data_IF_972559130532
#
_entry.id   IF_972559130532
#
_cell.length_a   1.000
_cell.length_b   1.000
_cell.length_c   1.000
_cell.angle_alpha   90.00
_cell.angle_beta   90.00
_cell.angle_gamma   90.00
#
_symmetry.space_group_name_H-M   'P 1'
#
loop_
_entity.id
_entity.type
_entity.pdbx_description
1 polymer ?
#
# COMPACT_ATOMS: atom_id res chain seq x y z
N UNK A 1 23.85 7.28 -18.64
CA UNK A 1 23.42 7.66 -16.84
C UNK A 1 22.89 9.33 -17.37
N UNK A 2 22.37 9.94 -16.95
CA UNK A 2 21.23 11.22 -16.50
C UNK A 2 22.51 11.92 -16.71
N UNK A 3 23.14 12.84 -17.26
CA UNK A 3 24.22 13.70 -17.30
C UNK A 3 23.72 15.29 -16.78
N UNK A 4 23.75 14.87 -15.34
CA UNK A 4 23.58 16.26 -14.12
C UNK A 4 22.39 16.91 -13.88
N UNK A 5 20.60 16.25 -14.67
CA UNK A 5 19.86 16.70 -14.23
C UNK A 5 19.39 14.98 -13.41
N UNK A 6 18.92 15.00 -12.04
CA UNK A 6 18.42 14.18 -11.47
C UNK A 6 17.40 15.09 -10.56
N UNK A 7 15.77 13.92 -11.00
CA UNK A 7 14.58 14.80 -10.29
C UNK A 7 14.49 14.70 -8.59
N UNK A 8 14.44 15.63 -7.71
CA UNK A 8 14.69 15.27 -6.71
C UNK A 8 13.17 14.97 -6.24
N UNK A 9 13.25 13.45 -6.02
CA UNK A 9 12.36 12.55 -5.99
C UNK A 9 12.12 12.00 -4.58
N UNK A 10 10.32 12.24 -4.18
CA UNK A 10 9.62 12.30 -2.86
C UNK A 10 9.46 10.81 -2.59
N UNK A 11 8.97 11.18 -1.13
CA UNK A 11 8.14 9.52 -0.63
C UNK A 11 9.22 8.53 -0.63
N UNK A 12 10.74 8.58 -0.17
CA UNK A 12 11.89 7.32 -0.48
C UNK A 12 11.84 6.79 -2.26
N UNK A 13 10.88 7.71 -3.19
CA UNK A 13 11.28 7.49 -4.63
C UNK A 13 13.08 7.69 -4.91
N UNK A 14 13.75 7.01 -5.91
CA UNK A 14 14.86 7.03 -6.32
C UNK A 14 14.59 7.34 -7.48
N UNK A 15 16.17 8.51 -8.53
CA UNK A 15 15.93 8.78 -9.73
C UNK A 15 16.05 7.67 -10.80
N UNK A 16 15.17 8.02 -11.65
CA UNK A 16 15.20 6.50 -13.22
C UNK A 16 16.34 7.01 -13.72
N UNK A 17 17.23 6.37 -13.85
CA UNK A 17 18.62 6.14 -14.73
C UNK A 17 18.47 5.89 -16.42
N UNK A 18 16.61 5.33 -16.89
CA UNK A 18 16.52 5.21 -18.01
C UNK A 18 16.29 6.33 -18.33
N UNK A 19 15.49 7.29 -17.38
CA UNK A 19 14.69 8.25 -18.02
C UNK A 19 14.37 9.41 -16.84
N UNK A 20 15.70 10.21 -17.07
CA UNK A 20 16.20 11.21 -15.64
C UNK A 20 14.96 12.82 -15.55
N UNK A 21 14.06 12.36 -16.32
CA UNK A 21 12.86 13.32 -15.97
C UNK A 21 11.96 12.78 -14.88
N UNK A 22 12.30 11.56 -14.21
CA UNK A 22 11.20 11.08 -13.52
C UNK A 22 11.76 9.63 -12.64
N UNK A 23 11.14 9.85 -11.18
CA UNK A 23 11.22 8.85 -10.17
C UNK A 23 10.97 7.24 -10.25
N UNK A 24 11.48 6.80 -9.97
CA UNK A 24 11.07 4.78 -9.78
C UNK A 24 10.50 5.25 -8.02
N UNK A 25 9.30 4.71 -8.02
CA UNK A 25 8.57 5.14 -6.67
C UNK A 25 8.53 3.96 -5.95
N UNK A 26 8.18 3.79 -4.92
CA UNK A 26 8.24 3.01 -3.90
C UNK A 26 6.56 2.54 -3.70
N UNK A 27 5.92 1.11 -3.56
CA UNK A 27 4.88 0.74 -3.49
C UNK A 27 4.07 1.92 -2.86
N UNK A 28 2.54 1.94 -3.64
CA UNK A 28 1.60 2.84 -2.58
C UNK A 28 2.06 4.26 -3.07
N UNK A 29 3.28 4.76 -3.72
CA UNK A 29 3.64 6.25 -4.01
C UNK A 29 3.49 6.32 -5.83
N UNK A 30 3.33 7.45 -6.66
CA UNK A 30 3.33 7.52 -8.27
C UNK A 30 3.51 9.13 -8.27
N UNK A 31 2.76 9.23 -9.01
CA UNK A 31 3.45 11.30 -10.06
C UNK A 31 4.79 11.15 -10.15
N UNK A 32 5.68 11.69 -11.03
CA UNK A 32 6.62 12.17 -11.75
C UNK A 32 7.72 11.95 -10.47
N UNK A 33 7.15 12.53 -9.73
CA UNK A 33 8.33 12.63 -8.32
C UNK A 33 7.79 11.60 -7.09
N UNK A 34 7.29 11.07 -7.64
CA UNK A 34 6.84 9.82 -6.15
C UNK A 34 5.58 11.26 -5.07
N UNK A 35 5.04 12.07 -5.44
CA UNK A 35 4.60 12.98 -4.82
C UNK A 35 3.20 12.87 -4.59
N UNK A 36 2.20 11.43 -5.07
CA UNK A 36 1.01 11.66 -5.41
C UNK A 36 1.16 10.13 -4.86
N UNK A 37 -0.43 9.83 -4.55
CA UNK A 37 -1.13 8.35 -4.52
C UNK A 37 -0.71 7.64 -5.84
N UNK A 38 -0.34 6.20 -6.11
CA UNK A 38 0.08 5.43 -7.22
C UNK A 38 -1.63 5.52 -7.83
N UNK A 39 -2.20 6.03 -9.49
CA UNK A 39 -3.13 5.39 -9.48
C UNK A 39 -4.28 4.22 -9.63
N UNK A 40 -5.00 4.11 -9.88
CA UNK A 40 -6.13 3.13 -9.93
C UNK A 40 -7.15 2.76 -9.16
N UNK A 41 -7.69 1.55 -8.31
CA UNK A 41 -8.92 1.54 -7.64
C UNK A 41 -8.92 1.95 -6.50
N UNK A 42 -7.54 2.17 -5.79
CA UNK A 42 -7.96 3.31 -4.32
C UNK A 42 -8.43 4.65 -4.23
N UNK A 43 -7.88 5.19 -3.51
CA UNK A 43 -8.80 6.62 -2.49
C UNK A 43 -8.21 6.96 -1.68
N UNK A 44 -8.12 8.30 -1.53
CA UNK A 44 -7.67 8.68 0.06
C UNK A 44 -9.30 9.12 0.96
N UNK A 45 -8.27 8.85 1.96
CA UNK A 45 -9.49 8.90 3.47
C UNK A 45 -8.94 9.41 4.19
N UNK A 46 -9.94 10.45 5.24
CA UNK A 46 -9.43 11.34 6.12
C UNK A 46 -9.51 9.40 7.07
N UNK A 47 -8.65 9.72 8.10
CA UNK A 47 -9.22 9.30 9.77
C UNK A 47 -9.69 9.84 10.32
N UNK A 48 -10.77 9.56 11.00
CA UNK A 48 -11.29 10.21 12.36
C UNK A 48 -10.94 9.21 13.87
N UNK A 49 -11.20 9.83 15.11
CA UNK A 49 -10.63 8.97 16.16
C UNK A 49 -11.77 7.90 16.49
N UNK A 50 -12.75 7.63 15.49
CA UNK A 50 -12.91 6.38 15.54
C UNK A 50 -12.66 5.54 14.57
N UNK A 51 -12.48 4.06 14.85
CA UNK A 51 -12.32 3.12 13.88
C UNK A 51 -13.55 3.14 12.29
N UNK A 52 -13.03 3.68 11.63
CA UNK A 52 -13.40 3.61 10.15
C UNK A 52 -13.35 2.15 9.43
N UNK A 53 -13.97 1.82 8.41
CA UNK A 53 -13.82 0.40 7.78
C UNK A 53 -13.74 0.31 6.46
N UNK A 54 -12.79 0.07 6.01
CA UNK A 54 -12.92 -0.42 4.71
C UNK A 54 -12.59 -1.74 3.77
N UNK A 55 -13.60 -1.89 2.74
CA UNK A 55 -13.32 -3.38 2.45
C UNK A 55 -13.02 -3.32 1.31
N UNK A 56 -11.93 -4.07 0.63
CA UNK A 56 -11.42 -3.80 -0.88
C UNK A 56 -11.24 -5.20 -1.48
N UNK A 57 -11.16 -5.65 -3.05
CA UNK A 57 -11.14 -6.41 -3.58
C UNK A 57 -10.30 -6.55 -4.89
N UNK A 58 -9.26 -7.08 -4.64
CA UNK A 58 -8.38 -6.79 -5.70
C UNK A 58 -7.82 -8.10 -6.52
N UNK A 59 -7.73 -8.18 -8.09
CA UNK A 59 -7.35 -9.08 -8.47
C UNK A 59 -9.03 -9.06 -9.48
N UNK A 60 -8.66 -10.28 -10.44
CA UNK A 60 -9.50 -10.79 -11.22
C UNK A 60 -9.68 -12.30 -10.73
N UNK A 61 -11.00 -12.38 -10.67
CA UNK A 61 -12.06 -13.86 -10.29
C UNK A 61 -11.76 -14.70 -11.67
N UNK A 62 -11.83 -14.70 -12.63
CA UNK A 62 -11.77 -15.44 -14.25
C UNK A 62 -10.21 -15.87 -14.08
N UNK A 63 -9.22 -15.12 -13.80
CA UNK A 63 -7.78 -15.58 -14.29
C UNK A 63 -7.44 -16.14 -12.89
N UNK A 64 -7.18 -17.70 -13.46
CA UNK A 64 -7.19 -18.92 -12.27
C UNK A 64 -5.32 -19.16 -12.21
N UNK A 65 -4.84 -18.79 -13.54
CA UNK A 65 -3.22 -18.39 -13.41
C UNK A 65 -2.36 -17.77 -12.83
N UNK A 66 -1.41 -17.86 -12.33
CA UNK A 66 -0.33 -16.51 -11.90
C UNK A 66 -0.47 -15.68 -12.85
N UNK A 67 -0.38 -14.06 -12.48
CA UNK A 67 -0.21 -12.97 -13.54
C UNK A 67 1.64 -12.98 -13.39
N UNK A 68 2.17 -12.35 -14.52
CA UNK A 68 3.19 -11.96 -14.35
C UNK A 68 3.82 -10.27 -13.80
N UNK A 69 2.21 -9.84 -13.59
CA UNK A 69 1.94 -8.48 -12.68
C UNK A 69 1.24 -8.43 -11.84
N UNK A 70 1.16 -8.34 -10.62
CA UNK A 70 0.41 -7.75 -9.62
C UNK A 70 -0.92 -6.92 -10.11
N UNK A 71 -2.22 -7.17 -9.88
CA UNK A 71 -2.93 -6.45 -9.63
C UNK A 71 -2.96 -5.36 -8.36
N UNK A 72 -2.96 -3.79 -8.26
CA UNK A 72 -2.44 -3.54 -6.89
C UNK A 72 -3.46 -2.45 -6.98
N UNK A 73 -3.98 -2.11 -5.95
CA UNK A 73 -4.84 -1.25 -5.24
C UNK A 73 -4.12 -0.50 -3.59
N UNK A 74 -4.56 1.05 -4.48
CA UNK A 74 -3.62 1.80 -3.41
C UNK A 74 -4.28 2.96 -2.96
N UNK A 75 -4.78 2.79 -1.00
CA UNK A 75 -5.44 3.75 -0.90
C UNK A 75 -4.78 4.71 0.16
N UNK A 76 -4.50 5.70 0.22
CA UNK A 76 -3.92 6.55 1.33
C UNK A 76 -4.68 6.65 2.21
N UNK A 77 -4.74 6.92 3.86
CA UNK A 77 -5.02 7.45 4.89
C UNK A 77 -4.40 8.32 5.47
N UNK A 78 -5.01 9.49 5.18
CA UNK A 78 -4.50 10.90 5.87
C UNK A 78 -4.76 10.95 7.11
N UNK A 79 -4.52 11.85 8.32
CA UNK A 79 -4.75 12.48 9.59
C UNK A 79 -4.42 13.68 9.81
N UNK A 80 -5.06 14.69 10.70
CA UNK A 80 -4.18 15.95 11.10
C UNK A 80 -2.60 16.02 11.41
N UNK A 81 -2.08 16.52 11.56
CA UNK A 81 -0.77 17.45 11.36
C UNK A 81 -0.56 16.48 13.25
N UNK A 82 0.52 16.71 13.53
CA UNK A 82 1.14 15.48 14.99
C UNK A 82 0.35 14.29 15.48
N UNK A 83 -0.54 14.23 14.30
CA UNK A 83 -1.78 12.50 14.87
C UNK A 83 -0.95 10.96 14.19
N UNK A 84 -1.18 10.57 14.75
CA UNK A 84 -0.72 9.10 14.79
C UNK A 84 -1.67 7.93 13.64
N UNK A 85 -1.32 7.53 12.86
CA UNK A 85 -2.51 7.12 11.94
C UNK A 85 -2.53 5.37 12.40
N UNK A 86 -3.23 4.86 13.10
CA UNK A 86 -3.77 3.33 13.56
C UNK A 86 -4.51 2.35 12.48
N UNK A 87 -4.06 1.09 11.90
CA UNK A 87 -4.61 0.48 11.01
C UNK A 87 -4.62 -1.07 11.75
N UNK A 88 -5.80 -1.52 11.58
CA UNK A 88 -5.47 -2.90 11.38
C UNK A 88 -6.79 -3.84 10.76
N UNK A 89 -5.94 -4.78 10.08
CA UNK A 89 -6.52 -5.97 9.31
C UNK A 89 -7.77 -6.68 10.22
N UNK A 90 -9.07 -7.19 9.18
CA UNK A 90 -10.06 -7.72 10.15
C UNK A 90 -10.55 -8.53 9.55
N UNK A 91 -10.35 -8.63 8.48
CA UNK A 91 -11.25 -9.93 7.67
C UNK A 91 -9.72 -10.35 6.23
N UNK A 92 -9.93 -11.59 5.97
CA UNK A 92 -9.62 -12.07 4.73
C UNK A 92 -10.39 -12.60 4.33
N UNK A 93 -10.75 -12.93 2.84
CA UNK A 93 -11.36 -13.78 2.03
C UNK A 93 -10.91 -13.70 0.91
N UNK A 94 -10.62 -15.25 0.12
CA UNK A 94 -10.23 -15.45 -0.70
C UNK A 94 -8.87 -15.55 -0.85
N UNK A 95 -7.88 -14.93 0.36
CA UNK A 95 -6.43 -14.85 0.30
C UNK A 95 -5.60 -15.74 1.01
N UNK A 96 -4.96 -16.54 -0.08
CA UNK A 96 -4.03 -17.22 0.26
C UNK A 96 -2.89 -16.87 1.47
N UNK A 97 -2.69 -18.03 2.66
CA UNK A 97 -1.91 -17.68 3.62
C UNK A 97 -0.53 -18.27 3.46
N UNK A 98 0.22 -18.47 3.07
CA UNK A 98 1.72 -18.87 2.04
C UNK A 98 3.13 -17.85 3.05
N UNK A 99 4.02 -18.54 2.90
CA UNK A 99 4.87 -17.87 3.34
C UNK A 99 5.59 -16.96 2.36
N UNK A 100 5.53 -15.35 2.86
CA UNK A 100 5.51 -14.20 2.61
C UNK A 100 4.67 -13.37 1.95
N UNK A 101 3.64 -13.98 1.76
CA UNK A 101 1.79 -13.40 1.25
C UNK A 101 2.67 -12.97 -0.08
N UNK A 102 2.58 -13.92 -0.87
CA UNK A 102 3.46 -14.04 -2.31
C UNK A 102 2.36 -14.00 -3.04
N UNK A 103 1.36 -14.43 -3.43
CA UNK A 103 -0.03 -14.42 -4.19
C UNK A 103 -0.74 -13.17 -3.56
N UNK A 104 -1.25 -12.64 -2.63
CA UNK A 104 -1.83 -11.79 -2.26
C UNK A 104 -1.39 -11.17 -0.80
N UNK A 105 -1.56 -9.94 -0.63
CA UNK A 105 -1.19 -9.31 0.49
C UNK A 105 -2.07 -7.80 0.45
N UNK A 106 -2.04 -7.28 1.66
CA UNK A 106 -2.19 -6.27 1.96
C UNK A 106 -1.27 -5.71 3.14
N UNK A 107 -1.05 -4.53 2.65
CA UNK A 107 0.39 -3.85 3.31
C UNK A 107 0.08 -2.54 3.80
N UNK A 108 -0.18 -2.56 4.86
CA UNK A 108 -0.07 -0.87 5.21
C UNK A 108 1.26 -0.21 5.53
N UNK A 109 1.51 0.55 5.05
CA UNK A 109 2.59 1.38 4.71
C UNK A 109 3.22 2.43 6.38
N UNK A 110 3.59 1.69 7.38
CA UNK A 110 3.77 2.14 8.70
C UNK A 110 5.12 2.51 9.10
N UNK A 111 6.28 1.68 8.12
CA UNK A 111 7.67 2.51 8.78
C UNK A 111 7.75 3.56 8.20
N UNK A 112 8.69 4.06 9.20
CA UNK A 112 9.62 5.79 8.40
C UNK A 112 9.97 5.46 7.01
N UNK A 113 10.91 4.22 6.80
CA UNK A 113 11.15 4.58 5.44
C UNK A 113 10.15 3.89 4.49
N UNK A 114 9.76 4.93 3.64
CA UNK A 114 8.90 4.46 2.90
C UNK A 114 9.09 3.27 1.14
N UNK A 115 10.41 3.43 1.14
CA UNK A 115 11.10 2.37 0.65
C UNK A 115 11.12 1.11 0.38
N UNK A 116 10.76 0.71 2.43
CA UNK A 116 11.45 -0.59 2.51
C UNK A 116 9.78 -1.07 2.55
N UNK A 117 9.62 -2.88 2.43
CA UNK A 117 7.88 -3.53 2.42
C UNK A 117 7.96 -3.49 4.34
N UNK A 118 6.81 -3.19 4.03
CA UNK A 118 6.41 -2.66 6.00
C UNK A 118 5.81 -4.46 5.90
N UNK A 119 5.02 -4.93 6.97
CA UNK A 119 4.18 -6.23 7.34
C UNK A 119 3.03 -6.30 6.59
N UNK A 120 3.48 -7.50 5.65
CA UNK A 120 2.56 -8.00 4.45
C UNK A 120 1.35 -8.90 5.60
N UNK A 121 0.15 -8.69 5.26
CA UNK A 121 -0.27 -9.28 5.99
C UNK A 121 -1.37 -9.98 5.15
N UNK A 122 -1.68 -11.61 4.93
CA UNK A 122 -1.91 -12.54 4.60
C UNK A 122 -3.22 -14.05 5.34
N UNK A 123 -2.06 -13.68 6.41
CA UNK A 123 -2.55 -15.03 7.48
C UNK A 123 -3.89 -14.47 8.56
N UNK A 124 -4.52 -15.24 8.90
CA UNK A 124 -5.67 -15.60 9.91
C UNK A 124 -5.14 -14.65 11.04
N UNK A 125 -4.02 -15.71 11.67
CA UNK A 125 -3.18 -15.04 13.04
C UNK A 125 -2.75 -13.56 13.29
N UNK A 126 -2.63 -12.81 11.82
CA UNK A 126 -2.03 -11.85 11.79
C UNK A 126 -3.36 -10.46 11.79
N UNK A 127 -4.45 -10.99 12.27
CA UNK A 127 -5.57 -9.91 11.96
C UNK A 127 -5.79 -9.53 13.35
N UNK A 128 -6.40 -7.97 13.29
CA UNK A 128 -6.81 -7.47 14.51
C UNK A 128 -5.73 -6.98 15.28
N UNK A 129 -4.22 -7.21 15.04
CA UNK A 129 -3.15 -6.51 15.40
C UNK A 129 -2.83 -5.07 14.71
N UNK A 130 -2.56 -4.04 15.81
CA UNK A 130 -2.95 -2.51 15.60
C UNK A 130 -1.31 -2.07 15.17
N UNK A 131 -1.57 -2.03 14.04
CA UNK A 131 0.34 -1.32 13.38
C UNK A 131 -0.18 0.16 13.42
N UNK A 132 0.79 1.19 14.37
CA UNK A 132 0.80 2.36 14.46
C UNK A 132 1.90 2.59 13.46
N UNK A 133 1.67 3.87 12.12
CA UNK A 133 1.96 4.55 11.28
C UNK A 133 2.93 5.42 11.87
N UNK A 134 4.55 5.71 10.76
CA UNK A 134 5.32 6.60 11.38
C UNK A 134 5.11 7.73 10.65
N UNK A 135 3.84 7.40 9.27
CA UNK A 135 4.27 8.31 8.49
C UNK A 135 2.71 8.49 8.59
N UNK A 136 2.11 9.89 7.61
CA UNK A 136 1.38 11.05 7.32
C UNK A 136 1.43 11.55 6.42
N UNK A 137 0.87 11.23 4.84
CA UNK A 137 -0.04 9.82 4.66
C UNK A 137 0.08 8.85 5.21
N UNK A 138 -0.38 7.49 5.05
CA UNK A 138 0.07 6.13 5.58
C UNK A 138 -0.80 5.15 3.96
N UNK A 139 0.25 5.01 2.93
CA UNK A 139 -0.47 4.04 1.84
C UNK A 139 -1.18 2.48 2.34
N UNK A 140 -2.06 2.14 1.99
CA UNK A 140 -2.51 0.94 2.19
C UNK A 140 -2.50 -0.24 1.08
N UNK A 141 -1.63 -0.39 0.75
CA UNK A 141 -1.17 -1.30 -0.63
C UNK A 141 -2.00 -2.51 -0.18
N UNK A 142 -2.89 -3.12 -1.54
CA UNK A 142 -3.44 -4.56 -1.59
C UNK A 142 -3.04 -5.17 -2.78
N UNK A 143 -2.58 -6.21 -3.21
CA UNK A 143 -2.37 -6.82 -4.43
C UNK A 143 -2.70 -8.37 -4.48
N UNK A 144 -2.98 -8.62 -5.27
CA UNK A 144 -3.13 -10.35 -5.98
C UNK A 144 -2.21 -10.42 -6.89
N UNK A 145 -1.78 -11.05 -7.48
CA UNK A 145 -1.18 -12.19 -8.41
C UNK A 145 -1.85 -13.24 -9.06
N UNK A 146 -3.28 -13.70 -8.60
CA UNK A 146 -3.93 -14.82 -9.21
C UNK A 146 -5.27 -14.78 -8.66
N UNK A 147 -5.97 -15.08 -9.04
CA UNK A 147 -7.62 -15.04 -8.72
C UNK A 147 -7.83 -13.11 -8.09
N UNK A 148 -8.89 -13.48 -7.56
CA UNK A 148 -9.56 -12.38 -6.80
C UNK A 148 -9.67 -12.39 -4.76
N UNK A 149 -8.55 -11.41 -4.04
CA UNK A 149 -9.23 -11.32 -3.17
C UNK A 149 -9.36 -10.61 -2.29
N UNK A 150 -9.85 -10.22 -1.25
CA UNK A 150 -11.07 -9.43 -0.12
C UNK A 150 -10.07 -9.33 0.75
N UNK A 151 -9.80 -7.88 0.97
CA UNK A 151 -9.42 -7.51 2.19
C UNK A 151 -10.45 -6.56 2.73
N UNK A 152 -10.82 -6.52 4.44
CA UNK A 152 -11.37 -5.76 5.50
C UNK A 152 -10.15 -5.35 6.28
N UNK A 153 -10.29 -4.04 6.36
CA UNK A 153 -9.40 -3.28 7.52
C UNK A 153 -10.15 -2.04 8.14
N UNK A 154 -9.39 -1.76 9.60
CA UNK A 154 -10.10 -0.17 9.78
C UNK A 154 -8.84 0.62 10.00
N UNK A 155 -9.15 1.61 9.97
CA UNK A 155 -8.03 2.93 10.19
C UNK A 155 -8.79 3.73 11.03
N UNK A 156 -7.74 4.73 12.17
CA UNK A 156 -8.16 6.15 12.85
C UNK A 156 -6.92 6.38 13.27
N UNK A 157 -6.95 7.95 13.55
CA UNK A 157 -5.99 8.71 14.26
C UNK A 157 -6.14 8.34 15.54
N UNK A 158 -5.01 8.73 16.49
CA UNK A 158 -4.73 9.21 17.80
C UNK A 158 -3.68 10.18 17.97
#
# INVERSE_FOLDING_TARGET
>A
PCAGIAPKCMNGGAPNPRNCSKCICPFGYGGTLCEKRRAGCGRVYEATTKWNSRTITVGDATVKGIRDTYTTCNDWITAPADKKIQIRVTALRKVDCENGCWRSSIEPKVMSDKAIISPRICCPGQLNQVLTSRINPTPVVTYSLQLASTFTYQYRYV
#
